data_IF_664193232041
#
_entry.id   IF_664193232041
#
_cell.length_a   1.000
_cell.length_b   1.000
_cell.length_c   1.000
_cell.angle_alpha   90.00
_cell.angle_beta   90.00
_cell.angle_gamma   90.00
#
_symmetry.space_group_name_H-M   'P 1'
#
loop_
_entity.id
_entity.type
_entity.pdbx_description
1 polymer ?
#
# COMPACT_ATOMS: atom_id res chain seq x y z
N UNK A 1 -0.66 -4.07 -36.11
CA UNK A 1 -0.44 -3.05 -35.06
C UNK A 1 1.16 -2.95 -34.57
N UNK A 2 1.31 -1.54 -35.40
CA UNK A 2 2.75 -1.03 -35.81
C UNK A 2 2.42 0.44 -34.84
N UNK A 3 2.54 0.45 -34.09
CA UNK A 3 2.76 2.10 -32.87
C UNK A 3 3.65 2.32 -32.83
N UNK A 4 3.87 3.58 -32.56
CA UNK A 4 5.55 4.22 -32.01
C UNK A 4 5.78 4.21 -30.63
N UNK A 5 7.33 3.02 -30.81
CA UNK A 5 7.48 2.48 -29.11
C UNK A 5 8.29 3.53 -28.57
N UNK A 6 7.58 4.15 -27.45
CA UNK A 6 8.68 5.13 -26.17
C UNK A 6 8.99 4.49 -25.00
N UNK A 7 10.22 4.96 -24.55
CA UNK A 7 10.77 4.31 -23.53
C UNK A 7 10.67 5.52 -22.05
N UNK A 8 9.96 5.34 -21.06
CA UNK A 8 9.73 6.22 -20.11
C UNK A 8 11.13 5.63 -18.88
N UNK A 9 11.85 6.24 -18.17
CA UNK A 9 12.81 5.97 -17.27
C UNK A 9 12.23 5.83 -16.02
N UNK A 10 12.16 4.63 -15.53
CA UNK A 10 11.66 3.91 -14.47
C UNK A 10 12.58 4.16 -12.92
N UNK A 11 11.96 5.35 -12.63
CA UNK A 11 12.50 6.04 -11.10
C UNK A 11 11.54 5.78 -10.47
N UNK A 12 11.83 4.75 -9.57
CA UNK A 12 10.92 4.55 -8.03
C UNK A 12 11.09 5.85 -7.25
N UNK A 13 10.14 6.82 -6.68
CA UNK A 13 10.34 7.76 -6.01
C UNK A 13 9.06 7.96 -5.26
N UNK A 14 9.80 7.68 -4.08
CA UNK A 14 8.20 7.77 -2.43
C UNK A 14 8.33 9.01 -2.67
N UNK A 15 7.28 9.95 -2.33
CA UNK A 15 7.50 11.78 -1.68
C UNK A 15 7.57 11.21 0.20
N UNK A 16 8.23 11.61 0.73
CA UNK A 16 8.74 11.71 1.87
C UNK A 16 7.46 12.62 2.78
N UNK A 17 6.35 13.22 2.38
CA UNK A 17 5.26 13.39 2.83
C UNK A 17 4.06 13.87 1.63
N UNK A 18 3.13 13.09 2.79
CA UNK A 18 1.65 12.66 1.35
C UNK A 18 0.68 14.30 1.63
N UNK A 19 1.36 15.17 2.53
CA UNK A 19 0.21 16.41 2.92
C UNK A 19 0.93 17.65 3.24
N UNK A 20 0.68 18.67 2.99
CA UNK A 20 1.31 19.89 3.39
C UNK A 20 -0.11 20.69 4.04
N UNK A 21 0.48 21.95 4.68
CA UNK A 21 -0.62 22.72 4.45
C UNK A 21 -1.77 23.02 3.31
N UNK A 22 -3.11 22.33 3.72
CA UNK A 22 -4.04 22.77 2.79
C UNK A 22 -3.85 21.56 1.36
N UNK A 23 -2.87 20.90 1.24
CA UNK A 23 -2.34 20.11 0.32
C UNK A 23 -2.42 18.28 0.61
N UNK A 24 -3.03 17.79 -0.27
CA UNK A 24 -2.70 16.43 -0.24
C UNK A 24 -2.14 15.79 -1.53
N UNK A 25 -1.24 14.86 -1.65
CA UNK A 25 -0.82 13.89 -2.53
C UNK A 25 -1.69 12.77 -2.81
N UNK A 26 -1.93 12.47 -4.37
CA UNK A 26 -2.69 11.73 -4.48
C UNK A 26 -1.61 10.17 -5.49
N UNK A 27 -1.94 9.11 -5.71
CA UNK A 27 -1.55 8.45 -6.95
C UNK A 27 -0.04 9.02 -7.17
N UNK A 28 0.05 8.82 -8.70
CA UNK A 28 1.51 9.44 -9.27
C UNK A 28 2.43 10.40 -8.36
N UNK A 29 1.33 11.58 -7.86
CA UNK A 29 2.26 12.44 -7.35
C UNK A 29 2.18 11.90 -5.71
N UNK A 30 1.72 10.93 -5.28
CA UNK A 30 2.13 10.44 -3.77
C UNK A 30 3.74 9.50 -4.09
N UNK A 31 3.08 8.73 -5.13
CA UNK A 31 4.44 7.52 -5.36
C UNK A 31 4.76 7.63 -7.14
N UNK A 32 5.69 7.74 -7.08
CA UNK A 32 6.35 7.30 -8.55
C UNK A 32 6.92 5.55 -8.19
N UNK A 33 5.46 5.11 -8.71
CA UNK A 33 5.71 3.35 -8.32
C UNK A 33 6.40 2.53 -10.09
N UNK A 34 6.94 1.83 -10.18
CA UNK A 34 7.41 1.24 -11.16
C UNK A 34 6.22 0.67 -11.76
N UNK A 35 6.01 1.28 -13.42
CA UNK A 35 4.55 0.80 -13.92
C UNK A 35 4.65 -0.81 -14.50
N UNK A 36 5.33 -1.75 -13.60
CA UNK A 36 5.70 -3.30 -13.80
C UNK A 36 4.47 -4.01 -13.62
N UNK A 37 3.52 -3.40 -13.29
CA UNK A 37 2.35 -4.23 -13.60
C UNK A 37 1.30 -3.50 -13.53
N UNK A 38 0.39 -2.28 -13.61
CA UNK A 38 -1.11 -1.66 -13.52
C UNK A 38 -1.44 -1.65 -12.40
N UNK A 39 -0.57 -1.83 -11.36
CA UNK A 39 -0.74 -1.61 -9.88
C UNK A 39 -0.94 0.32 -9.62
N UNK A 40 -0.45 0.91 -10.28
CA UNK A 40 -0.32 2.48 -10.02
C UNK A 40 -1.94 3.37 -9.68
N UNK A 41 -2.76 2.59 -10.92
CA UNK A 41 -4.33 3.10 -11.26
C UNK A 41 -4.59 2.65 -9.87
N UNK A 42 -4.65 0.99 -9.07
CA UNK A 42 -5.00 0.23 -7.80
C UNK A 42 -4.71 1.46 -6.86
N UNK A 43 -3.05 1.94 -6.67
CA UNK A 43 -2.69 2.50 -5.74
C UNK A 43 -3.30 3.91 -5.60
N UNK A 44 -3.73 4.55 -6.54
CA UNK A 44 -4.09 6.38 -6.39
C UNK A 44 -5.62 5.81 -6.48
N UNK A 45 -6.32 5.07 -6.65
CA UNK A 45 -7.71 4.83 -6.85
C UNK A 45 -7.95 4.73 -5.13
N UNK A 46 -6.92 3.98 -4.31
CA UNK A 46 -6.92 3.77 -2.74
C UNK A 46 -6.76 5.26 -2.39
N UNK A 47 -5.75 5.54 -2.69
CA UNK A 47 -5.41 6.99 -2.48
C UNK A 47 -7.02 7.97 -2.32
N UNK A 48 -7.71 8.23 -3.37
CA UNK A 48 -8.56 9.00 -3.25
C UNK A 48 -9.70 8.65 -2.64
N UNK A 49 -9.85 7.08 -2.57
CA UNK A 49 -10.61 6.53 -1.55
C UNK A 49 -10.64 6.74 0.01
N UNK A 50 -9.14 6.69 0.32
CA UNK A 50 -8.81 7.09 1.80
C UNK A 50 -8.65 8.30 1.89
N UNK A 51 -8.64 9.25 1.20
CA UNK A 51 -8.57 10.60 1.28
C UNK A 51 -10.46 10.66 1.17
N UNK A 52 -10.83 10.79 0.36
CA UNK A 52 -12.27 11.27 0.52
C UNK A 52 -12.93 10.55 1.84
N UNK A 53 -12.55 9.44 2.54
CA UNK A 53 -13.17 9.15 3.39
C UNK A 53 -12.91 10.26 4.66
N UNK A 54 -11.78 9.95 4.89
CA UNK A 54 -10.84 11.40 5.93
C UNK A 54 -11.44 12.86 5.88
N UNK A 55 -12.21 13.02 4.61
CA UNK A 55 -12.64 14.65 4.44
C UNK A 55 -14.06 14.37 4.81
N UNK A 56 -14.76 13.24 4.11
CA UNK A 56 -16.35 12.94 4.83
C UNK A 56 -16.65 12.91 5.96
N UNK A 57 -15.45 12.16 7.01
CA UNK A 57 -15.55 11.86 8.49
C UNK A 57 -14.86 13.37 9.14
N UNK A 58 -14.39 14.00 8.86
CA UNK A 58 -14.23 15.38 9.09
C UNK A 58 -15.14 16.41 8.94
N UNK A 59 -15.81 16.06 7.83
CA UNK A 59 -17.12 17.10 7.56
C UNK A 59 -17.85 16.93 8.66
N UNK A 60 -18.38 15.87 8.70
CA UNK A 60 -19.65 15.28 9.34
C UNK A 60 -19.17 15.75 11.15
N UNK A 61 -18.00 15.64 11.18
CA UNK A 61 -17.69 16.24 13.03
C UNK A 61 -17.78 17.82 13.19
N UNK A 62 -17.74 18.61 12.24
CA UNK A 62 -17.67 19.93 12.07
C UNK A 62 -15.78 20.31 11.77
N UNK A 63 -15.44 19.67 11.71
CA UNK A 63 -13.91 19.93 11.80
C UNK A 63 -13.72 20.27 10.38
N UNK A 64 -12.90 21.72 10.54
CA UNK A 64 -12.29 22.19 8.82
C UNK A 64 -11.39 20.69 8.19
N UNK A 65 -11.87 20.25 7.09
CA UNK A 65 -10.98 19.02 6.28
C UNK A 65 -9.59 19.67 6.15
N UNK A 66 -9.59 21.04 5.41
CA UNK A 66 -8.54 21.68 4.85
C UNK A 66 -7.44 21.60 6.42
N UNK A 67 -7.41 21.47 7.56
CA UNK A 67 -6.72 21.44 8.44
C UNK A 67 -5.55 20.07 8.45
N UNK A 68 -4.42 20.48 8.88
CA UNK A 68 -2.88 19.93 8.81
C UNK A 68 -3.29 18.32 10.17
N UNK A 69 -3.89 18.47 10.77
CA UNK A 69 -4.37 17.34 11.72
C UNK A 69 -5.33 16.13 10.56
N UNK A 70 -6.57 16.97 9.89
CA UNK A 70 -7.15 15.87 9.40
C UNK A 70 -6.42 15.23 8.18
N UNK A 71 -5.67 16.39 7.60
CA UNK A 71 -4.53 15.62 6.52
C UNK A 71 -3.42 14.54 7.10
N UNK A 72 -3.02 14.47 8.25
CA UNK A 72 -2.09 14.44 8.72
C UNK A 72 -2.82 12.50 9.20
N UNK A 73 -4.07 12.16 8.83
CA UNK A 73 -5.15 11.21 9.74
C UNK A 73 -4.70 10.43 8.15
N UNK A 74 -5.14 11.13 6.68
CA UNK A 74 -4.89 10.64 5.38
C UNK A 74 -3.70 9.80 4.95
N UNK A 75 -2.60 10.98 5.88
CA UNK A 75 -0.80 10.22 5.54
C UNK A 75 -0.45 9.24 6.36
N UNK A 76 -0.89 9.22 7.59
CA UNK A 76 -1.03 7.83 8.38
C UNK A 76 -1.54 6.84 7.82
N UNK A 77 -2.64 6.76 7.99
CA UNK A 77 -3.33 5.62 6.64
C UNK A 77 -2.29 4.83 5.63
N UNK A 78 -1.75 6.03 5.28
CA UNK A 78 -1.51 5.70 3.69
C UNK A 78 0.38 5.61 4.02
N UNK A 79 0.86 5.70 4.99
CA UNK A 79 1.72 5.59 5.58
C UNK A 79 2.13 4.10 6.28
N UNK A 80 1.03 3.70 6.73
CA UNK A 80 1.19 2.50 7.61
C UNK A 80 0.88 1.60 6.57
N UNK A 81 0.02 1.68 5.64
CA UNK A 81 -0.45 0.78 4.50
C UNK A 81 1.31 0.85 3.75
N UNK A 82 2.18 1.65 3.63
CA UNK A 82 3.15 1.43 2.31
C UNK A 82 4.49 1.10 3.36
N UNK A 83 4.64 1.57 4.67
CA UNK A 83 5.30 0.38 5.67
C UNK A 83 5.23 -0.50 6.01
N UNK A 84 4.02 -1.07 6.20
CA UNK A 84 3.85 -2.30 6.39
C UNK A 84 3.93 -3.13 5.15
N UNK A 85 3.53 -2.79 4.15
CA UNK A 85 4.12 -3.13 3.03
C UNK A 85 5.42 -3.68 2.33
N UNK A 86 6.17 -2.49 2.63
CA UNK A 86 7.47 -2.00 2.82
C UNK A 86 8.67 -3.57 3.82
N UNK A 87 8.31 -3.48 4.68
CA UNK A 87 8.59 -4.73 5.45
C UNK A 87 8.54 -5.85 5.01
N UNK A 88 7.36 -5.96 5.22
CA UNK A 88 6.83 -7.31 4.29
C UNK A 88 7.53 -7.78 3.48
N UNK A 89 8.02 -7.07 2.21
CA UNK A 89 8.23 -6.99 0.82
C UNK A 89 9.56 -7.73 1.03
N UNK A 90 10.15 -6.41 1.96
CA UNK A 90 11.60 -6.86 2.12
C UNK A 90 12.48 -8.29 3.37
N UNK A 91 11.31 -8.30 3.72
CA UNK A 91 11.37 -9.58 4.75
C UNK A 91 11.73 -10.57 4.11
N UNK A 92 10.40 -10.76 3.38
CA UNK A 92 9.84 -11.62 2.25
C UNK A 92 11.00 -11.86 1.39
N UNK A 93 11.54 -10.85 0.75
CA UNK A 93 12.47 -10.57 -0.33
C UNK A 93 14.31 -11.53 0.47
N UNK A 94 14.47 -10.71 1.65
CA UNK A 94 15.64 -11.36 2.50
C UNK A 94 15.39 -12.92 3.28
N UNK A 95 14.19 -13.56 3.16
CA UNK A 95 14.25 -14.93 3.76
C UNK A 95 14.16 -15.75 2.46
N UNK A 96 14.00 -14.99 1.41
CA UNK A 96 13.99 -16.04 0.04
C UNK A 96 15.31 -15.88 -0.58
N UNK A 97 15.46 -14.77 -1.19
CA UNK A 97 17.04 -14.02 -1.42
C UNK A 97 18.31 -14.56 -1.04
N UNK A 98 17.94 -15.46 0.26
CA UNK A 98 19.56 -15.82 1.21
C UNK A 98 19.99 -16.76 0.86
N UNK A 99 21.64 -17.20 0.93
CA UNK A 99 22.18 -18.54 0.83
C UNK A 99 22.24 -19.54 2.01
N UNK A 100 22.26 -18.43 3.31
CA UNK A 100 22.38 -19.25 4.41
C UNK A 100 21.64 -20.60 4.36
N UNK A 101 22.68 -21.70 4.68
CA UNK A 101 22.22 -22.74 5.17
C UNK A 101 21.12 -22.72 6.74
N UNK A 102 21.23 -21.88 7.77
CA UNK A 102 20.10 -21.99 9.04
C UNK A 102 19.28 -20.94 8.15
N UNK A 103 19.17 -19.84 7.63
CA UNK A 103 17.70 -19.46 6.87
C UNK A 103 17.29 -20.29 6.12
N UNK A 104 17.61 -21.36 5.79
CA UNK A 104 17.25 -22.40 4.71
C UNK A 104 15.97 -23.22 5.26
N UNK A 105 16.82 -23.77 6.69
CA UNK A 105 16.01 -24.70 7.15
C UNK A 105 15.16 -24.05 8.02
N UNK A 106 15.18 -22.82 8.88
CA UNK A 106 14.12 -22.16 9.26
C UNK A 106 13.15 -21.74 7.88
N UNK A 107 13.23 -21.61 6.67
CA UNK A 107 12.46 -21.03 5.87
C UNK A 107 11.61 -22.80 5.48
N UNK A 108 12.14 -23.71 5.18
CA UNK A 108 11.66 -24.87 5.29
C UNK A 108 10.71 -25.88 6.08
N UNK A 109 11.26 -25.33 7.33
CA UNK A 109 10.12 -25.47 8.80
C UNK A 109 9.20 -24.69 8.54
N UNK A 110 9.24 -23.28 8.40
CA UNK A 110 8.31 -22.15 8.50
C UNK A 110 7.11 -22.41 7.22
N UNK A 111 7.62 -22.90 5.88
CA UNK A 111 6.82 -23.02 4.63
C UNK A 111 5.80 -24.53 5.17
N UNK A 112 6.51 -25.26 5.68
CA UNK A 112 5.77 -26.81 6.38
C UNK A 112 4.99 -26.50 7.28
N UNK A 113 5.18 -25.17 8.35
CA UNK A 113 4.00 -25.05 9.38
C UNK A 113 2.84 -24.57 8.22
N UNK A 114 3.31 -23.08 8.06
CA UNK A 114 2.42 -22.72 6.75
C UNK A 114 1.71 -23.11 6.29
N UNK A 115 1.97 -24.66 5.31
CA UNK A 115 1.11 -25.15 4.40
C UNK A 115 0.14 -25.95 5.48
N UNK A 116 0.74 -26.17 6.75
CA UNK A 116 -0.13 -27.12 7.54
C UNK A 116 -1.37 -26.70 8.27
N UNK A 117 -1.28 -25.33 7.89
CA UNK A 117 -2.51 -24.45 8.82
C UNK A 117 -3.32 -23.66 7.39
N UNK A 118 -4.10 -23.76 6.99
CA UNK A 118 -4.24 -23.32 6.41
C UNK A 118 -5.23 -21.77 6.41
N UNK A 119 -5.50 -21.51 7.29
CA UNK A 119 -6.14 -19.96 7.65
C UNK A 119 -4.57 -19.44 7.81
N UNK A 120 -3.39 -20.13 8.29
CA UNK A 120 -2.31 -18.74 8.33
C UNK A 120 -2.03 -18.86 7.01
N UNK A 121 -1.96 -19.44 5.75
CA UNK A 121 -1.89 -19.84 4.89
C UNK A 121 -2.66 -18.66 3.87
N UNK A 122 -3.97 -18.41 4.17
CA UNK A 122 -4.72 -17.85 3.58
C UNK A 122 -4.81 -16.42 4.31
N UNK A 123 -4.24 -15.84 5.64
CA UNK A 123 -3.88 -14.78 6.06
C UNK A 123 -2.32 -14.06 5.27
N UNK A 124 -1.54 -15.32 5.33
CA UNK A 124 -0.08 -14.22 4.61
C UNK A 124 -0.46 -14.45 2.81
N UNK A 125 -1.58 -14.67 2.20
CA UNK A 125 -1.82 -14.46 0.88
C UNK A 125 -2.63 -13.22 1.22
N UNK A 126 -3.78 -12.97 1.95
CA UNK A 126 -4.13 -11.92 2.11
C UNK A 126 -2.96 -10.61 2.05
N UNK A 127 -2.44 -10.98 3.05
CA UNK A 127 -1.64 -10.06 3.38
C UNK A 127 -0.12 -9.61 1.97
N UNK A 128 0.17 -10.60 1.62
CA UNK A 128 1.10 -10.11 0.18
C UNK A 128 0.11 -9.77 -0.92
N UNK A 129 -1.43 -10.38 -1.11
CA UNK A 129 -2.19 -9.33 -2.02
C UNK A 129 -2.11 -7.77 -1.42
N UNK A 130 -2.38 -7.22 -0.31
CA UNK A 130 -1.78 -5.55 0.07
C UNK A 130 -3.46 -6.11 0.59
N UNK A 131 -4.63 -7.06 0.61
CA UNK A 131 -5.63 -7.00 1.34
C UNK A 131 -5.99 -6.61 2.80
N UNK A 132 -4.91 -7.42 3.67
CA UNK A 132 -5.11 -6.71 5.16
C UNK A 132 -4.73 -5.33 5.16
N UNK A 133 -5.50 -4.72 5.44
CA UNK A 133 -5.20 -3.05 5.94
C UNK A 133 -7.24 -2.45 6.15
N UNK A 134 -7.26 -1.88 7.29
CA UNK A 134 -8.36 -0.98 6.61
C UNK A 134 -8.72 -0.63 5.20
N UNK A 135 -9.64 -1.13 4.56
CA UNK A 135 -9.84 -0.66 3.47
C UNK A 135 -10.86 0.33 3.43
N UNK A 136 -10.58 1.69 2.39
CA UNK A 136 -11.75 2.67 2.77
C UNK A 136 -12.84 2.10 2.52
N UNK A 137 -13.87 2.79 3.17
CA UNK A 137 -15.28 2.51 2.78
C UNK A 137 -15.86 2.08 1.38
N UNK A 138 -15.52 3.47 0.26
CA UNK A 138 -16.03 3.24 -1.11
C UNK A 138 -15.00 1.83 -1.63
N UNK A 139 -14.32 1.49 -1.58
CA UNK A 139 -13.31 -0.20 -1.90
C UNK A 139 -14.68 -1.39 -1.22
N UNK A 140 -14.93 -1.26 -0.21
CA UNK A 140 -15.82 -1.92 0.09
C UNK A 140 -17.28 -1.61 -0.31
N UNK A 141 -17.33 -0.64 -1.35
CA UNK A 141 -18.99 -1.01 -1.65
C UNK A 141 -19.74 0.26 -0.62
N UNK A 142 -19.11 0.62 0.47
CA UNK A 142 -20.07 1.61 1.11
C UNK A 142 -20.13 2.64 0.60
N UNK A 143 -21.37 3.19 0.92
CA UNK A 143 -21.17 5.16 1.22
C UNK A 143 -20.10 5.57 1.96
N UNK A 144 -19.88 6.71 1.89
CA UNK A 144 -19.15 7.95 2.44
C UNK A 144 -19.76 8.02 3.95
#
# INVERSE_FOLDING_TARGET
LSGQRFSYPLTLSLAQGFVAERLALVGDAAHGVHPISGQGLNLGLRDVCALAEVLADAKRRGEDFSRRDVLDRYQQWRRFDTAGTAITTDTVNRLFSNDNPILRSLRDVGMGVVNSIPDLRRRLIREAAGLNGDLPRLMQGRAL
#
